data_IF_363973219329
#
_entry.id   IF_363973219329
#
_cell.length_a   1.000
_cell.length_b   1.000
_cell.length_c   1.000
_cell.angle_alpha   90.00
_cell.angle_beta   90.00
_cell.angle_gamma   90.00
#
_symmetry.space_group_name_H-M   'P 1'
#
loop_
_entity.id
_entity.type
_entity.pdbx_description
1 polymer ?
#
# COMPACT_ATOMS: atom_id res chain seq x y z
N UNK A 1 -3.06 -13.57 -3.98
CA UNK A 1 -1.71 -12.91 -3.01
C UNK A 1 -1.74 -12.22 -1.52
N UNK A 2 -1.62 -12.05 -0.33
CA UNK A 2 -1.57 -10.94 0.10
C UNK A 2 -0.29 -10.20 0.19
N UNK A 3 -0.43 -9.02 0.28
CA UNK A 3 0.69 -7.71 0.34
C UNK A 3 0.25 -7.22 1.69
N UNK A 4 1.45 -6.55 1.70
CA UNK A 4 1.28 -5.33 3.01
C UNK A 4 2.41 -4.59 2.78
N UNK A 5 2.24 -3.42 2.34
CA UNK A 5 2.66 -2.23 2.01
C UNK A 5 3.32 -1.72 3.32
N UNK A 6 4.57 -1.42 3.86
CA UNK A 6 4.78 -0.63 5.23
C UNK A 6 5.15 0.55 4.39
N UNK A 7 4.66 1.36 5.09
CA UNK A 7 4.48 2.92 4.68
C UNK A 7 3.97 3.42 3.19
N UNK A 8 3.09 4.02 3.93
CA UNK A 8 2.43 4.97 3.11
C UNK A 8 2.02 6.11 2.42
N UNK A 9 3.63 6.62 2.59
CA UNK A 9 3.90 7.91 2.05
C UNK A 9 3.23 8.00 0.27
N UNK A 10 4.27 9.08 -0.69
CA UNK A 10 4.22 8.99 -2.01
C UNK A 10 4.18 8.11 -2.68
N UNK A 11 5.38 6.80 -2.88
CA UNK A 11 5.56 5.81 -3.41
C UNK A 11 5.10 4.41 -2.53
N UNK A 12 4.65 4.40 -1.61
CA UNK A 12 4.16 3.26 -1.12
C UNK A 12 2.30 3.60 -1.08
N UNK A 13 2.06 4.60 -0.90
CA UNK A 13 0.59 4.50 -1.66
C UNK A 13 0.39 4.09 -2.78
N UNK A 14 0.93 5.40 -4.19
CA UNK A 14 0.94 4.72 -5.51
C UNK A 14 1.03 3.42 -5.81
N UNK A 15 1.89 2.46 -5.52
CA UNK A 15 2.36 1.23 -5.86
C UNK A 15 1.67 0.23 -5.52
N UNK A 16 0.89 0.50 -4.36
CA UNK A 16 0.12 -0.27 -3.33
C UNK A 16 -1.38 0.00 -3.95
N UNK A 17 -1.89 1.27 -4.30
CA UNK A 17 -3.00 1.30 -4.66
C UNK A 17 -2.91 0.70 -6.69
N UNK A 18 -2.19 0.75 -7.31
CA UNK A 18 -1.79 0.13 -8.63
C UNK A 18 -1.92 -1.84 -8.17
N UNK A 19 -1.17 -2.13 -7.14
CA UNK A 19 -1.16 -3.41 -6.24
C UNK A 19 -3.08 -4.00 -6.05
N UNK A 20 -3.00 -3.13 -5.84
CA UNK A 20 -4.96 -3.36 -5.52
C UNK A 20 -5.55 -3.58 -6.67
N UNK A 21 -5.73 -2.38 -7.15
CA UNK A 21 -6.12 -2.03 -8.93
C UNK A 21 -5.74 -3.50 -9.34
N UNK A 22 -4.98 -3.96 -9.40
CA UNK A 22 -4.65 -5.31 -9.90
C UNK A 22 -5.00 -6.53 -9.30
N UNK A 23 -5.94 -6.47 -8.54
CA UNK A 23 -6.70 -7.76 -8.30
C UNK A 23 -5.74 -8.04 -6.81
N UNK A 24 -4.98 -7.37 -6.13
CA UNK A 24 -4.17 -7.92 -5.33
C UNK A 24 -4.66 -7.79 -3.63
N UNK A 25 -5.05 -8.30 -2.76
CA UNK A 25 -4.83 -8.34 -1.31
C UNK A 25 -4.11 -7.71 -0.45
N UNK A 26 -4.07 -5.95 -0.89
CA UNK A 26 -3.22 -4.98 -0.20
C UNK A 26 -3.74 -4.56 0.91
N UNK A 27 -3.13 -4.24 1.99
CA UNK A 27 -2.77 -4.03 3.86
C UNK A 27 -2.26 -2.92 3.53
N UNK A 28 -2.69 -1.44 3.78
CA UNK A 28 -1.32 -0.60 4.04
C UNK A 28 -1.09 -0.14 5.77
N UNK A 29 -0.03 0.17 6.07
CA UNK A 29 0.79 0.90 7.33
C UNK A 29 1.39 1.51 7.03
N UNK A 30 0.39 2.91 7.81
CA UNK A 30 1.25 4.08 8.09
C UNK A 30 1.90 4.45 9.65
N UNK A 31 2.42 5.38 9.47
CA UNK A 31 3.48 5.74 11.04
C UNK A 31 2.81 6.38 11.29
N UNK A 32 1.56 7.33 10.93
CA UNK A 32 1.00 8.22 11.42
C UNK A 32 1.41 9.85 10.85
N UNK A 33 0.71 10.64 11.56
CA UNK A 33 0.79 12.47 10.48
C UNK A 33 1.97 12.83 10.26
N UNK A 34 2.49 12.81 9.42
CA UNK A 34 3.88 13.59 8.71
C UNK A 34 3.44 13.91 7.29
#
# INVERSE_FOLDING_TARGET
MKIAVMGTGGVGGYFGARLADAGGEVSFVARGTH
#
